data_IF_543063072452
#
_entry.id   IF_543063072452
#
_cell.length_a   1.000
_cell.length_b   1.000
_cell.length_c   1.000
_cell.angle_alpha   90.00
_cell.angle_beta   90.00
_cell.angle_gamma   90.00
#
_symmetry.space_group_name_H-M   'P 1'
#
loop_
_entity.id
_entity.type
_entity.pdbx_description
1 polymer ?
#
# COMPACT_ATOMS: atom_id res chain seq x y z
N UNK A 1 -6.79 5.28 2.71
CA UNK A 1 -6.26 3.89 3.80
C UNK A 1 -6.82 3.25 4.15
N UNK A 2 -6.55 1.63 3.80
CA UNK A 2 -7.07 0.75 3.96
C UNK A 2 -6.43 -0.31 4.82
N UNK A 3 -6.08 -0.42 6.44
CA UNK A 3 -5.69 -1.43 7.48
C UNK A 3 -6.53 -2.71 7.50
N UNK A 4 -4.89 -3.77 6.86
CA UNK A 4 -5.55 -5.36 6.79
C UNK A 4 -4.23 -5.88 7.14
N UNK A 5 -4.50 -7.37 7.63
CA UNK A 5 -3.58 -8.25 8.23
C UNK A 5 -2.35 -8.39 6.67
N UNK A 6 -2.89 -8.47 6.08
CA UNK A 6 -2.05 -8.66 4.47
C UNK A 6 -2.03 -7.71 3.85
N UNK A 7 -0.83 -7.38 3.40
CA UNK A 7 -0.67 -6.32 2.04
C UNK A 7 -0.70 -7.05 0.55
N UNK A 8 -0.44 -8.38 0.61
CA UNK A 8 -0.40 -8.72 -0.64
C UNK A 8 -1.45 -8.75 -1.92
N UNK A 9 -3.17 -8.30 -0.83
CA UNK A 9 -3.91 -8.31 -1.67
C UNK A 9 -4.02 -6.72 -1.87
N UNK A 10 -3.31 -5.70 -1.36
CA UNK A 10 -3.27 -3.88 -1.77
C UNK A 10 -2.15 -3.86 -2.62
N UNK A 11 -1.37 -4.78 -2.61
CA UNK A 11 -0.06 -4.49 -3.62
C UNK A 11 -0.25 -4.94 -4.78
N UNK A 12 -1.07 -5.80 -5.13
CA UNK A 12 -1.75 -6.54 -6.85
C UNK A 12 -3.10 -5.57 -7.08
N UNK A 13 -3.20 -4.54 -6.01
CA UNK A 13 -4.57 -3.92 -7.16
C UNK A 13 -4.60 -2.93 -7.87
N UNK A 14 -3.26 -2.39 -7.81
CA UNK A 14 -2.96 -1.62 -9.41
C UNK A 14 -1.32 -1.39 -9.81
N UNK A 15 -1.11 -1.20 -10.45
CA UNK A 15 0.43 -1.74 -11.28
C UNK A 15 1.88 -0.56 -10.24
N UNK A 16 0.96 0.82 -10.14
CA UNK A 16 1.87 1.99 -9.27
C UNK A 16 2.04 1.67 -7.69
N UNK A 17 1.35 0.56 -7.31
CA UNK A 17 0.96 0.08 -5.52
C UNK A 17 2.89 -0.05 -4.96
N UNK A 18 3.14 0.77 -4.89
CA UNK A 18 4.18 0.87 -4.10
C UNK A 18 4.42 0.88 -2.24
N UNK A 19 5.15 -0.32 -2.10
CA UNK A 19 5.25 -0.69 -0.74
C UNK A 19 6.39 0.09 -0.02
N UNK A 20 6.36 0.45 0.99
CA UNK A 20 7.15 1.72 2.04
C UNK A 20 7.24 1.22 3.18
N UNK A 21 8.43 1.50 4.01
CA UNK A 21 8.38 1.77 5.07
C UNK A 21 8.19 2.88 6.09
N UNK A 22 7.29 3.49 6.46
CA UNK A 22 7.27 4.78 7.46
C UNK A 22 6.85 4.70 8.67
N UNK A 23 7.53 5.59 9.47
CA UNK A 23 6.79 5.55 11.11
C UNK A 23 6.98 3.75 11.66
N UNK A 24 7.86 3.58 11.90
CA UNK A 24 7.96 1.84 11.97
C UNK A 24 6.69 0.70 11.27
N UNK A 25 5.84 0.97 10.66
CA UNK A 25 5.20 0.19 9.86
C UNK A 25 5.35 0.28 7.75
N UNK A 26 4.77 -1.07 7.90
CA UNK A 26 5.32 -1.14 5.92
C UNK A 26 3.34 -0.68 6.02
N UNK A 27 3.50 0.10 4.69
CA UNK A 27 2.30 0.53 4.02
C UNK A 27 2.46 0.16 2.27
N UNK A 28 0.93 -0.03 1.86
CA UNK A 28 0.98 0.12 0.80
C UNK A 28 0.94 1.85 -0.09
N UNK A 29 1.61 2.33 -0.77
CA UNK A 29 0.60 3.59 -0.91
C UNK A 29 0.97 3.76 -2.82
N UNK A 30 0.05 4.44 -3.28
CA UNK A 30 -0.08 4.80 -4.83
C UNK A 30 -0.41 6.43 -4.72
N UNK A 31 0.88 7.10 -5.52
CA UNK A 31 0.83 8.26 -5.93
C UNK A 31 0.09 8.56 -6.94
N UNK A 32 -0.12 8.05 -8.23
CA UNK A 32 -0.80 8.02 -9.12
C UNK A 32 -2.53 8.01 -8.63
N UNK A 33 -3.11 7.32 -8.07
CA UNK A 33 -4.41 7.09 -7.39
C UNK A 33 -4.65 6.87 -5.77
N UNK A 34 -4.95 7.89 -5.43
CA UNK A 34 -4.67 8.06 -3.84
C UNK A 34 -6.26 7.85 -3.54
N UNK A 35 -6.27 6.35 -3.23
CA UNK A 35 -7.55 5.74 -2.07
C UNK A 35 -6.59 5.44 -1.01
#
# INVERSE_FOLDING_TARGET
MKIRNSLKSLKGRHRDNRVIRRRGRTYVINKTNRR
#
